data_IF_424339884512
#
_entry.id   IF_424339884512
#
_cell.length_a   1.000
_cell.length_b   1.000
_cell.length_c   1.000
_cell.angle_alpha   90.00
_cell.angle_beta   90.00
_cell.angle_gamma   90.00
#
_symmetry.space_group_name_H-M   'P 1'
#
loop_
_entity.id
_entity.type
_entity.pdbx_description
1 polymer ?
#
# COMPACT_ATOMS: atom_id res chain seq x y z
N UNK A 1 -4.38 25.30 4.84
CA UNK A 1 -2.98 24.45 4.12
C UNK A 1 -3.55 23.29 3.02
N UNK A 2 -3.36 23.52 1.86
CA UNK A 2 -3.81 22.41 1.35
C UNK A 2 -3.24 21.38 1.06
N UNK A 3 -4.02 20.30 1.92
CA UNK A 3 -3.90 18.81 2.57
C UNK A 3 -3.36 18.16 0.64
N UNK A 4 -2.35 18.19 0.84
CA UNK A 4 -1.13 17.63 -0.63
C UNK A 4 -2.12 15.94 -0.56
N UNK A 5 -2.21 15.88 -1.90
CA UNK A 5 -2.69 14.36 -2.21
C UNK A 5 -1.36 13.45 -1.89
N UNK A 6 -2.16 12.43 -1.34
CA UNK A 6 -1.14 11.59 -0.74
C UNK A 6 -0.46 10.57 -1.56
N UNK A 7 -0.70 10.09 -2.63
CA UNK A 7 0.06 9.76 -4.45
C UNK A 7 0.83 11.07 -4.38
N UNK A 8 0.78 12.56 -4.49
CA UNK A 8 1.91 13.06 -4.72
C UNK A 8 3.00 13.00 -3.48
N UNK A 9 2.33 12.96 -2.18
CA UNK A 9 3.34 12.65 -1.39
C UNK A 9 4.47 11.87 -0.77
N UNK A 10 3.89 10.87 -1.62
CA UNK A 10 4.29 9.08 -1.67
C UNK A 10 5.18 9.62 -2.64
N UNK A 11 4.99 10.31 -3.93
CA UNK A 11 5.84 10.42 -5.48
C UNK A 11 7.38 10.86 -4.96
N UNK A 12 6.96 12.36 -3.64
CA UNK A 12 8.38 13.10 -3.35
C UNK A 12 9.37 12.20 -2.48
N UNK A 13 8.57 10.99 -1.83
CA UNK A 13 9.33 10.39 -0.73
C UNK A 13 9.85 9.48 -1.48
N UNK A 14 9.61 8.86 -2.75
CA UNK A 14 10.41 8.02 -3.28
C UNK A 14 11.59 8.18 -4.67
N UNK A 15 11.37 9.96 -4.81
CA UNK A 15 12.02 10.70 -6.04
C UNK A 15 13.43 9.68 -5.92
N UNK A 16 14.36 9.59 -4.75
CA UNK A 16 15.60 9.08 -4.65
C UNK A 16 15.57 8.11 -4.09
N UNK A 17 14.80 7.17 -4.11
CA UNK A 17 14.56 5.85 -3.27
C UNK A 17 14.47 5.01 -4.80
N UNK A 18 15.56 4.26 -5.15
CA UNK A 18 15.69 3.23 -6.22
C UNK A 18 15.57 1.69 -6.05
N UNK A 19 14.90 1.48 -4.72
CA UNK A 19 14.59 0.37 -3.97
C UNK A 19 12.99 0.21 -4.52
N UNK A 20 12.63 1.01 -4.91
CA UNK A 20 10.62 1.36 -5.35
C UNK A 20 10.95 0.75 -6.49
N UNK A 21 10.34 -0.10 -6.87
CA UNK A 21 9.67 -0.38 -8.18
C UNK A 21 8.36 -0.29 -8.91
N UNK A 22 8.24 0.27 -10.16
CA UNK A 22 6.93 0.18 -10.74
C UNK A 22 5.43 -0.95 -10.27
N UNK A 23 5.59 -2.01 -9.38
CA UNK A 23 4.90 -2.73 -9.24
C UNK A 23 4.70 -2.20 -7.55
N UNK A 24 5.78 -1.55 -7.06
CA UNK A 24 5.47 -0.91 -5.23
C UNK A 24 4.58 0.19 -5.52
N UNK A 25 4.80 0.81 -6.62
CA UNK A 25 4.10 2.44 -7.11
C UNK A 25 2.48 1.51 -7.16
N UNK A 26 2.55 1.08 -8.29
CA UNK A 26 1.05 0.04 -8.65
C UNK A 26 0.29 -0.45 -7.25
N UNK A 27 1.10 -1.09 -6.43
CA UNK A 27 0.73 -1.69 -5.12
C UNK A 27 0.12 -0.28 -4.03
N UNK A 28 1.29 0.56 -4.07
CA UNK A 28 0.71 1.68 -3.05
C UNK A 28 -1.04 2.51 -3.65
N UNK A 29 -0.49 3.03 -5.14
CA UNK A 29 -1.80 3.80 -5.70
C UNK A 29 -3.06 2.78 -5.06
N UNK A 30 -3.00 1.67 -5.19
CA UNK A 30 -4.27 0.28 -5.25
C UNK A 30 -4.61 0.26 -3.67
N UNK A 31 -3.61 0.78 -2.64
CA UNK A 31 -4.15 0.60 -1.49
C UNK A 31 -4.67 2.28 -1.13
N UNK A 32 -4.37 3.42 -1.50
CA UNK A 32 -4.69 4.27 -1.67
C UNK A 32 -6.52 4.89 -2.42
N UNK A 33 -6.42 3.79 -3.46
CA UNK A 33 -7.46 3.46 -4.27
C UNK A 33 -8.90 2.79 -3.17
N UNK A 34 -8.08 1.96 -2.33
CA UNK A 34 -8.95 1.19 -1.98
C UNK A 34 -9.45 1.64 -0.01
N UNK A 35 -8.31 2.55 0.05
CA UNK A 35 -8.63 3.96 1.71
C UNK A 35 -10.09 4.87 0.64
N UNK A 36 -9.55 5.08 -0.37
CA UNK A 36 -10.35 5.96 -1.15
C UNK A 36 -12.17 5.42 -1.13
N UNK A 37 -12.32 4.33 -1.36
CA UNK A 37 -13.73 3.86 -1.38
C UNK A 37 -14.07 3.78 0.25
N UNK A 38 -13.00 3.39 1.08
CA UNK A 38 -13.54 3.27 2.52
C UNK A 38 -13.29 4.66 3.11
N UNK A 39 -13.63 6.00 2.34
CA UNK A 39 -13.99 6.82 3.04
C UNK A 39 -12.43 7.75 3.60
N UNK A 40 -11.58 7.58 2.98
CA UNK A 40 -10.30 7.99 3.08
C UNK A 40 -9.88 7.58 4.81
N UNK A 41 -9.71 6.83 4.91
CA UNK A 41 -9.87 6.32 6.49
C UNK A 41 -8.15 5.90 6.75
N UNK A 42 -7.37 5.71 8.17
CA UNK A 42 -6.35 5.24 8.38
C UNK A 42 -6.77 4.69 9.99
N UNK A 43 -6.48 3.80 10.17
CA UNK A 43 -5.49 2.51 9.04
C UNK A 43 -6.67 1.79 8.33
N UNK A 44 -6.29 1.70 7.16
CA UNK A 44 -7.44 0.74 6.33
C UNK A 44 -7.10 -1.16 6.97
N UNK A 45 -8.84 -1.55 6.73
CA UNK A 45 -8.25 -2.79 6.98
C UNK A 45 -8.89 -4.06 5.66
N UNK A 46 -7.84 -4.46 5.08
CA UNK A 46 -7.87 -5.11 3.53
C UNK A 46 -7.35 -6.51 3.71
N UNK A 47 -7.98 -7.66 2.89
CA UNK A 47 -7.61 -8.86 2.16
C UNK A 47 -6.30 -8.37 1.13
N UNK A 48 -5.57 -9.09 1.30
CA UNK A 48 -4.62 -9.34 0.40
C UNK A 48 -4.97 -9.74 -1.14
N UNK A 49 -6.37 -10.01 -1.49
CA UNK A 49 -6.78 -10.43 -2.65
C UNK A 49 -8.09 -9.07 -3.38
N UNK A 50 -8.26 -8.15 -2.01
CA UNK A 50 -8.57 -7.34 -2.45
C UNK A 50 -7.82 -6.05 -3.30
N UNK A 51 -6.75 -6.26 -2.70
CA UNK A 51 -5.79 -5.27 -3.30
C UNK A 51 -4.86 -5.63 -4.65
N UNK A 52 -4.69 -6.97 -4.59
CA UNK A 52 -4.08 -7.56 -6.09
C UNK A 52 -5.63 -7.31 -6.96
N UNK A 53 -6.62 -7.50 -6.55
CA UNK A 53 -7.28 -7.13 -7.30
C UNK A 53 -7.66 -5.87 -8.26
N UNK A 54 -7.41 -5.00 -7.68
CA UNK A 54 -7.07 -2.86 -7.91
C UNK A 54 -5.95 -2.67 -8.44
N UNK A 55 -4.26 -3.19 -8.03
CA UNK A 55 -3.49 -3.17 -8.36
C UNK A 55 -3.55 -4.12 -9.52
N UNK A 56 -4.12 -4.66 -10.38
CA UNK A 56 -4.32 -5.62 -11.39
C UNK A 56 -2.96 -6.68 -11.60
N UNK A 57 -2.58 -7.48 -10.52
CA UNK A 57 -1.68 -8.35 -9.78
C UNK A 57 -2.08 -9.66 -9.52
N UNK A 58 -1.65 -10.53 -10.35
CA UNK A 58 -2.12 -11.74 -10.37
C UNK A 58 -0.90 -12.80 -9.09
N UNK A 59 0.10 -12.25 -9.39
CA UNK A 59 1.10 -13.09 -8.52
C UNK A 59 1.16 -13.08 -6.96
N UNK A 60 1.25 -13.61 -6.25
CA UNK A 60 0.90 -13.64 -4.73
C UNK A 60 1.90 -13.63 -3.91
N UNK A 61 3.29 -13.78 -4.19
CA UNK A 61 4.81 -13.61 -4.30
C UNK A 61 5.29 -11.99 -4.41
N UNK A 62 4.93 -11.66 -5.42
CA UNK A 62 5.34 -10.12 -5.93
C UNK A 62 4.25 -9.12 -4.77
N UNK A 63 2.94 -9.95 -5.03
CA UNK A 63 1.96 -9.27 -3.63
C UNK A 63 3.43 -8.49 -2.15
N UNK A 64 3.42 -9.86 -1.84
CA UNK A 64 4.03 -10.07 0.03
C UNK A 64 5.86 -9.35 -0.32
N UNK A 65 6.29 -9.57 -1.58
CA UNK A 65 7.67 -8.71 -1.31
C UNK A 65 6.91 -7.71 -1.23
N UNK A 66 6.63 -6.90 -2.41
CA UNK A 66 6.12 -5.09 -2.34
C UNK A 66 5.71 -4.85 -1.60
N UNK A 67 4.36 -5.40 -0.72
CA UNK A 67 4.00 -4.82 0.75
C UNK A 67 4.84 -5.24 1.78
N UNK A 68 5.79 -5.58 1.69
CA UNK A 68 6.66 -6.05 2.97
C UNK A 68 7.53 -4.88 2.62
N UNK A 69 8.62 -4.78 1.41
CA UNK A 69 9.30 -4.13 1.17
C UNK A 69 9.08 -2.43 1.11
N UNK A 70 7.33 -2.32 0.85
CA UNK A 70 7.08 -0.92 0.88
C UNK A 70 6.89 -0.46 2.87
N UNK A 71 6.71 -1.80 3.74
CA UNK A 71 6.86 -1.44 5.28
C UNK A 71 8.13 -1.38 5.97
N UNK A 72 9.37 -2.05 5.21
CA UNK A 72 10.64 -2.01 5.75
C UNK A 72 10.96 -0.58 5.15
N UNK A 73 10.61 -0.29 4.14
CA UNK A 73 11.28 0.91 3.60
C UNK A 73 10.37 2.71 4.35
N UNK A 74 9.72 2.61 5.36
CA UNK A 74 8.84 3.24 5.92
C UNK A 74 7.79 3.55 5.50
N UNK A 75 7.37 3.41 4.11
CA UNK A 75 6.29 4.28 3.17
C UNK A 75 5.09 3.58 4.29
N UNK A 76 4.54 2.55 4.37
CA UNK A 76 3.84 2.06 5.25
C UNK A 76 3.96 1.53 6.73
N UNK A 77 3.00 1.36 7.26
CA UNK A 77 3.46 0.17 8.59
C UNK A 77 2.34 -1.04 8.49
N UNK A 78 2.99 -2.14 7.73
CA UNK A 78 2.23 -3.23 7.44
C UNK A 78 2.32 -4.51 8.54
N UNK A 79 0.40 -4.05 9.29
CA UNK A 79 0.75 -5.48 10.47
C UNK A 79 -0.47 -6.70 9.74
N UNK A 80 0.75 -7.84 9.02
CA UNK A 80 0.17 -9.06 8.46
C UNK A 80 -0.62 -9.84 9.64
N UNK A 81 -1.78 -10.30 9.37
CA UNK A 81 -2.31 -11.28 9.70
C UNK A 81 -1.76 -13.04 9.03
N UNK A 82 -2.02 -14.02 9.88
CA UNK A 82 -1.37 -15.20 9.59
C UNK A 82 -2.61 -16.09 8.93
N UNK A 83 -4.15 -15.82 9.17
CA UNK A 83 -4.76 -16.26 8.51
C UNK A 83 -5.74 -15.61 7.45
N UNK A 84 -5.67 -16.40 6.60
CA UNK A 84 -6.57 -15.94 5.27
C UNK A 84 -7.79 -15.74 5.55
N UNK A 85 -8.70 -15.87 6.07
CA UNK A 85 -9.57 -15.31 6.87
C UNK A 85 -9.55 -13.88 7.97
N UNK A 86 -8.55 -13.26 7.79
CA UNK A 86 -8.38 -11.84 8.37
C UNK A 86 -7.95 -10.91 7.64
N UNK A 87 -8.34 -9.71 7.87
CA UNK A 87 -7.96 -8.64 7.50
C UNK A 87 -6.34 -7.91 7.63
N UNK A 88 -5.34 -7.72 7.14
CA UNK A 88 -4.34 -7.16 7.41
C UNK A 88 -4.63 -5.66 8.18
N UNK A 89 -3.79 -5.09 8.90
CA UNK A 89 -4.00 -3.45 9.20
C UNK A 89 -2.88 -3.09 8.10
N UNK A 90 -3.27 -1.61 7.39
CA UNK A 90 -2.29 -1.00 6.95
C UNK A 90 -2.32 0.46 7.37
N UNK A 91 -1.40 1.44 7.68
CA UNK A 91 -1.12 2.72 8.59
C UNK A 91 -0.10 2.94 7.01
N UNK A 92 -0.62 4.38 6.83
CA UNK A 92 -0.19 5.31 5.60
C UNK A 92 0.62 5.88 6.52
N UNK A 93 1.83 5.99 6.00
CA UNK A 93 2.76 7.35 6.92
C UNK A 93 3.43 8.83 6.55
N UNK A 94 3.01 8.35 5.06
CA UNK A 94 3.39 9.47 3.91
C UNK A 94 2.03 9.54 3.34
#
# INVERSE_FOLDING_TARGET
MEQLNPLTEFFRSIEKDQRISITHIGIFAALLQFRANEGNINPIKAYRHEIMKIAKITGPVTYHRCIKDLNEYGYINYIPKKNRNQKSIIYFLV
#
